data_IF_336824161791
#
_entry.id   IF_336824161791
#
_cell.length_a   1.000
_cell.length_b   1.000
_cell.length_c   1.000
_cell.angle_alpha   90.00
_cell.angle_beta   90.00
_cell.angle_gamma   90.00
#
_symmetry.space_group_name_H-M   'P 1'
#
loop_
_entity.id
_entity.type
_entity.pdbx_description
1 polymer ?
#
# COMPACT_ATOMS: atom_id res chain seq x y z
N UNK A 1 4.15 -4.86 18.72
CA UNK A 1 4.69 -3.54 17.61
C UNK A 1 4.29 -3.86 16.47
N UNK A 2 3.54 -2.45 16.26
CA UNK A 2 3.40 -2.40 14.49
C UNK A 2 4.51 -2.72 13.54
N UNK A 3 4.43 -3.07 12.39
CA UNK A 3 5.34 -3.28 11.47
C UNK A 3 4.65 -2.47 9.60
N UNK A 4 5.33 -1.24 9.61
CA UNK A 4 5.01 -0.65 8.20
C UNK A 4 5.84 -1.40 6.98
N UNK A 5 5.01 -1.57 5.91
CA UNK A 5 5.52 -1.90 4.30
C UNK A 5 5.38 -0.50 4.10
N UNK A 6 6.62 -0.04 2.77
CA UNK A 6 6.36 1.04 2.35
C UNK A 6 7.36 1.27 1.07
N UNK A 7 6.15 1.18 -0.14
CA UNK A 7 6.47 0.89 -1.32
C UNK A 7 6.62 2.23 -2.28
N UNK A 8 7.32 2.31 -2.55
CA UNK A 8 7.35 3.73 -3.74
C UNK A 8 7.86 3.02 -4.69
N UNK A 9 6.87 3.57 -5.81
CA UNK A 9 6.47 3.20 -7.43
C UNK A 9 6.53 4.14 -8.01
N UNK A 10 7.47 4.29 -9.19
CA UNK A 10 7.64 5.69 -10.26
C UNK A 10 7.00 5.05 -11.94
N UNK A 11 6.02 4.99 -11.93
CA UNK A 11 5.47 4.86 -13.28
C UNK A 11 5.87 5.49 -14.05
N UNK A 12 5.94 5.27 -15.60
CA UNK A 12 6.09 5.60 -17.16
C UNK A 12 5.47 6.46 -17.28
N UNK A 13 4.43 6.93 -16.68
CA UNK A 13 3.38 7.71 -16.79
C UNK A 13 2.38 8.17 -15.56
N UNK A 14 1.54 9.45 -15.86
CA UNK A 14 0.99 9.56 -15.00
C UNK A 14 -0.51 9.04 -15.26
N UNK A 15 -0.85 8.44 -16.45
CA UNK A 15 -2.07 7.58 -16.73
C UNK A 15 -1.74 6.12 -15.76
N UNK A 16 -0.58 5.96 -15.73
CA UNK A 16 -0.28 4.78 -15.22
C UNK A 16 -0.56 5.00 -14.12
N UNK A 17 0.08 5.81 -13.09
CA UNK A 17 0.23 5.66 -11.68
C UNK A 17 -1.04 6.47 -11.72
N UNK A 18 -2.41 6.67 -12.42
CA UNK A 18 -3.72 6.84 -11.71
C UNK A 18 -4.30 5.68 -11.99
N UNK A 19 -4.29 4.68 -12.96
CA UNK A 19 -4.65 3.28 -12.86
C UNK A 19 -3.89 2.44 -11.53
N UNK A 20 -3.07 2.90 -11.20
CA UNK A 20 -2.89 2.20 -9.96
C UNK A 20 -3.23 2.55 -8.63
N UNK A 21 -3.51 4.16 -8.74
CA UNK A 21 -4.87 4.51 -7.44
C UNK A 21 -6.00 4.03 -7.94
N UNK A 22 -6.74 3.71 -9.11
CA UNK A 22 -7.78 2.81 -9.01
C UNK A 22 -7.91 1.63 -8.68
N UNK A 23 -6.86 1.21 -9.02
CA UNK A 23 -6.58 -0.57 -8.35
C UNK A 23 -6.77 -0.94 -6.83
N UNK A 24 -5.95 0.43 -6.34
CA UNK A 24 -5.57 0.55 -4.79
C UNK A 24 -7.01 0.85 -4.57
N UNK A 25 -7.92 1.17 -5.23
CA UNK A 25 -8.94 2.01 -4.02
C UNK A 25 -10.33 0.84 -4.30
N UNK A 26 -10.20 -0.34 -5.46
CA UNK A 26 -10.93 -1.36 -5.62
C UNK A 26 -10.33 -2.40 -4.45
N UNK A 27 -9.14 -2.44 -4.06
CA UNK A 27 -8.52 -3.65 -2.98
C UNK A 27 -9.06 -2.88 -1.75
N UNK A 28 -9.23 -1.60 -1.57
CA UNK A 28 -9.74 -0.72 -0.38
C UNK A 28 -10.98 -1.00 -0.24
N UNK A 29 -11.65 -0.69 -0.58
CA UNK A 29 -13.09 -1.24 -1.11
C UNK A 29 -13.51 -2.54 -0.65
N UNK A 30 -13.02 -3.78 -1.48
CA UNK A 30 -12.83 -4.90 -0.97
C UNK A 30 -12.73 -5.36 0.32
N UNK A 31 -11.57 -4.87 0.63
CA UNK A 31 -10.86 -4.95 2.23
C UNK A 31 -11.89 -4.67 2.98
N UNK A 32 -12.96 -4.39 3.14
CA UNK A 32 -14.49 -3.94 4.42
C UNK A 32 -15.33 -5.25 4.01
N UNK A 33 -14.76 -6.29 3.33
CA UNK A 33 -15.41 -7.70 3.23
C UNK A 33 -14.25 -8.65 3.86
N UNK A 34 -13.89 -7.90 4.84
CA UNK A 34 -12.83 -9.23 5.84
C UNK A 34 -12.83 -8.58 7.22
N UNK A 35 -12.39 -9.64 7.85
CA UNK A 35 -12.66 -9.01 9.62
C UNK A 35 -10.78 -8.82 10.19
N UNK A 36 -9.72 -8.78 8.75
CA UNK A 36 -8.70 -8.51 8.95
C UNK A 36 -8.19 -7.38 9.56
N UNK A 37 -8.81 -6.26 9.73
CA UNK A 37 -8.49 -4.91 9.93
C UNK A 37 -6.85 -4.24 9.28
N UNK A 38 -7.62 -4.39 7.94
CA UNK A 38 -6.31 -3.67 7.01
C UNK A 38 -6.31 -2.41 7.15
N UNK A 39 -4.99 -1.95 6.89
CA UNK A 39 -4.69 -0.36 7.24
C UNK A 39 -3.76 -0.07 6.54
N UNK A 40 -4.00 0.42 5.64
CA UNK A 40 -3.19 0.89 4.32
C UNK A 40 -3.45 2.57 3.90
N UNK A 41 -2.37 3.07 3.28
CA UNK A 41 -3.14 4.23 2.56
C UNK A 41 -1.95 4.14 0.95
N UNK A 42 -2.78 4.81 -0.17
CA UNK A 42 -2.19 5.13 -0.90
C UNK A 42 -1.99 6.50 -1.04
N UNK A 43 -0.76 7.32 -1.56
CA UNK A 43 -0.50 8.78 -1.69
C UNK A 43 -0.11 8.89 -2.74
N UNK A 44 -0.18 9.94 -3.40
CA UNK A 44 0.32 10.27 -5.00
C UNK A 44 1.11 11.68 -4.77
N UNK A 45 2.25 11.40 -5.06
CA UNK A 45 3.09 12.44 -4.54
C UNK A 45 3.03 13.60 -5.22
N UNK A 46 2.75 14.71 -4.96
CA UNK A 46 1.87 16.33 -5.55
C UNK A 46 2.95 16.93 -6.68
N UNK A 47 4.21 16.65 -6.14
CA UNK A 47 5.18 17.75 -7.46
C UNK A 47 5.82 16.56 -8.60
N UNK A 48 5.69 15.18 -8.65
CA UNK A 48 5.82 14.32 -9.55
C UNK A 48 4.60 13.15 -9.25
N UNK A 49 3.84 13.28 -10.17
CA UNK A 49 2.34 12.78 -9.97
C UNK A 49 2.30 11.10 -10.50
N UNK A 50 3.51 11.06 -11.39
CA UNK A 50 3.49 9.18 -11.48
C UNK A 50 4.80 8.42 -10.79
N UNK A 51 4.64 8.95 -9.19
CA UNK A 51 5.27 7.98 -8.29
C UNK A 51 4.06 8.05 -7.28
N UNK A 52 3.49 7.00 -7.40
CA UNK A 52 2.75 6.72 -6.23
C UNK A 52 3.02 5.57 -4.89
N UNK A 53 2.81 5.95 -3.72
CA UNK A 53 3.97 4.99 -2.58
C UNK A 53 2.58 4.12 -1.50
N UNK A 54 2.79 3.02 -1.33
CA UNK A 54 1.87 2.29 -0.90
C UNK A 54 2.32 1.99 0.95
N UNK A 55 1.32 2.40 1.07
CA UNK A 55 1.52 2.37 3.26
C UNK A 55 0.61 1.23 3.75
N UNK A 56 1.57 0.50 4.29
CA UNK A 56 0.82 -0.80 5.03
C UNK A 56 1.26 -0.95 6.56
N UNK A 57 0.10 -0.68 7.25
CA UNK A 57 0.42 -0.92 8.43
C UNK A 57 -0.11 -2.51 9.05
N UNK A 58 0.63 -3.14 10.03
CA UNK A 58 0.18 -4.79 10.92
C UNK A 58 0.31 -4.32 11.94
N UNK A 59 -0.77 -5.25 12.73
CA UNK A 59 -0.21 -5.19 14.52
C UNK A 59 1.15 -5.89 14.28
N UNK A 60 1.11 -6.73 13.97
CA UNK A 60 2.11 -8.06 14.25
C UNK A 60 2.87 -9.14 12.92
N UNK A 61 3.53 -9.44 13.07
CA UNK A 61 3.80 -10.35 11.83
C UNK A 61 2.73 -11.43 11.59
N UNK A 62 1.78 -11.64 12.11
CA UNK A 62 1.38 -12.82 11.92
C UNK A 62 0.26 -11.83 11.23
N UNK A 63 -0.04 -11.26 11.42
CA UNK A 63 -1.08 -9.79 11.18
C UNK A 63 -0.98 -9.48 9.53
N UNK A 64 0.75 -9.48 9.64
CA UNK A 64 1.04 -9.07 8.27
C UNK A 64 1.03 -10.36 6.91
N UNK A 65 1.03 -11.59 7.73
CA UNK A 65 1.16 -12.61 7.10
C UNK A 65 -0.65 -12.94 6.66
N UNK A 66 -1.23 -12.68 7.13
CA UNK A 66 -2.85 -12.96 6.55
C UNK A 66 -3.59 -11.75 6.08
N UNK A 67 -3.05 -10.34 6.29
CA UNK A 67 -2.75 -10.12 5.03
C UNK A 67 -2.27 -9.90 3.30
N UNK A 68 -1.37 -10.08 3.42
CA UNK A 68 -0.75 -10.79 2.44
C UNK A 68 -1.41 -11.90 1.96
N UNK A 69 -2.06 -12.94 2.75
CA UNK A 69 -2.49 -14.43 2.01
C UNK A 69 -4.07 -13.83 1.39
N UNK A 70 -4.39 -12.91 2.51
CA UNK A 70 -5.45 -12.55 1.60
C UNK A 70 -5.47 -11.74 0.36
N UNK A 71 -4.32 -10.91 -0.15
CA UNK A 71 -3.78 -10.01 -0.92
C UNK A 71 -3.81 -10.97 -2.23
N UNK A 72 -3.43 -12.00 -2.09
CA UNK A 72 -3.00 -12.78 -2.57
C UNK A 72 -3.65 -13.49 -3.92
N UNK A 73 -5.11 -13.11 -3.52
CA UNK A 73 -6.38 -12.96 -4.46
C UNK A 73 -6.88 -12.17 -5.47
N UNK A 74 -5.83 -10.92 -5.13
CA UNK A 74 -5.90 -9.88 -5.92
C UNK A 74 -4.90 -9.99 -7.23
N UNK A 75 -5.41 -9.82 -8.42
CA UNK A 75 -4.12 -9.43 -9.58
C UNK A 75 -2.40 -8.86 -8.57
N UNK A 76 -2.13 -8.97 -9.50
CA UNK A 76 -0.40 -8.34 -9.37
C UNK A 76 -0.92 -7.14 -10.25
N UNK A 77 0.27 -6.42 -10.22
CA UNK A 77 0.40 -5.28 -11.14
C UNK A 77 0.08 -5.56 -12.36
N UNK A 78 -0.35 -4.90 -13.61
CA UNK A 78 -0.31 -5.80 -15.16
C UNK A 78 1.24 -4.99 -15.79
N UNK A 79 2.13 -6.27 -16.42
CA UNK A 79 3.49 -6.02 -17.02
C UNK A 79 3.33 -4.82 -17.72
N UNK A 80 2.31 -4.23 -18.05
CA UNK A 80 2.25 -2.93 -18.85
C UNK A 80 2.21 -1.73 -17.73
N UNK A 81 2.18 -1.78 -16.82
CA UNK A 81 2.56 -0.99 -15.81
C UNK A 81 3.81 -0.78 -15.08
N UNK A 82 4.84 -1.83 -15.36
CA UNK A 82 5.59 -2.51 -15.07
C UNK A 82 6.58 -1.34 -13.83
N UNK A 83 6.39 -0.37 -13.19
CA UNK A 83 6.66 0.56 -12.59
C UNK A 83 8.34 0.18 -11.58
N UNK A 84 9.12 1.32 -11.27
CA UNK A 84 10.08 0.74 -10.65
C UNK A 84 9.77 0.58 -9.24
N UNK A 85 10.33 -0.29 -8.25
CA UNK A 85 9.66 0.01 -6.85
C UNK A 85 11.43 0.12 -5.78
N UNK A 86 10.61 0.43 -4.78
CA UNK A 86 11.68 1.27 -3.98
C UNK A 86 10.48 0.48 -2.72
N UNK A 87 11.08 -0.65 -1.87
CA UNK A 87 10.20 -1.31 -0.46
C UNK A 87 10.55 -1.70 0.29
N UNK A 88 10.27 -1.38 1.50
CA UNK A 88 10.78 -1.99 2.81
C UNK A 88 10.07 -2.29 3.69
N UNK A 89 10.19 -3.10 4.92
CA UNK A 89 9.08 -3.12 5.71
C UNK A 89 10.58 -2.72 7.28
N UNK A 90 9.67 -1.89 8.13
CA UNK A 90 10.06 -1.69 9.33
C UNK A 90 9.30 -1.65 10.66
N UNK A 91 10.11 -1.78 11.95
CA UNK A 91 8.46 -1.90 13.38
C UNK A 91 8.91 -0.59 13.49
N UNK A 92 7.80 -0.57 14.06
CA UNK A 92 7.61 1.26 14.34
C UNK A 92 8.33 1.27 16.27
N UNK A 93 9.30 2.61 15.90
CA UNK A 93 10.01 2.81 17.10
C UNK A 93 9.35 3.46 18.11
N UNK A 94 8.99 5.35 17.33
CA UNK A 94 8.50 5.76 17.74
C UNK A 94 7.22 6.53 17.42
N UNK A 95 6.27 6.45 17.90
CA UNK A 95 4.88 7.05 17.26
C UNK A 95 4.38 8.47 18.45
N UNK A 96 3.51 9.18 18.13
CA UNK A 96 3.26 10.01 19.05
C UNK A 96 1.41 10.66 18.30
N UNK A 97 0.77 10.82 19.24
CA UNK A 97 -0.44 11.33 18.60
C UNK A 97 -0.71 12.35 19.47
N UNK A 98 -0.52 13.36 19.27
CA UNK A 98 -1.57 14.51 20.10
C UNK A 98 -1.99 15.43 19.60
N UNK A 99 -2.94 14.74 18.61
CA UNK A 99 -4.40 15.18 18.06
C UNK A 99 -5.64 15.50 19.27
N UNK A 100 -6.07 16.14 19.72
CA UNK A 100 -7.53 17.04 20.37
C UNK A 100 -8.20 15.93 20.12
#
# INVERSE_FOLDING_TARGET
>A
MSIIRVTVRTFQSVEHANMFVVMSEKVANESNNTDLKINMKVIQNVDQKNQVTSIWEHDDEKHMKEVRSYLSQFNSIPNSLSPKEIAYEGVVKVSANNKD
#
